data_IF_740438917549
#
_entry.id   IF_740438917549
#
_cell.length_a   1.000
_cell.length_b   1.000
_cell.length_c   1.000
_cell.angle_alpha   90.00
_cell.angle_beta   90.00
_cell.angle_gamma   90.00
#
_symmetry.space_group_name_H-M   'P 1'
#
loop_
_entity.id
_entity.type
_entity.pdbx_description
1 polymer ?
#
# COMPACT_ATOMS: atom_id res chain seq x y z
N UNK A 1 26.69 25.50 -4.26
CA UNK A 1 25.48 24.80 -4.57
C UNK A 1 25.02 25.15 -3.28
N UNK A 2 23.00 25.25 -3.70
CA UNK A 2 22.68 26.36 -2.30
C UNK A 2 22.03 25.29 -1.72
N UNK A 3 22.16 25.53 -0.35
CA UNK A 3 21.86 24.80 0.67
C UNK A 3 20.35 25.05 0.65
N UNK A 4 19.51 26.19 0.29
CA UNK A 4 18.17 26.52 0.09
C UNK A 4 17.30 25.42 -0.73
N UNK A 5 18.13 24.49 -1.77
CA UNK A 5 17.23 23.77 -2.38
C UNK A 5 16.97 22.37 -2.26
N UNK A 6 17.78 22.10 -0.75
CA UNK A 6 17.92 20.58 -0.59
C UNK A 6 16.82 20.74 0.47
N UNK A 7 16.30 21.79 1.75
CA UNK A 7 15.60 21.49 2.89
C UNK A 7 14.15 20.89 1.99
N UNK A 8 13.72 21.44 1.49
CA UNK A 8 12.09 21.07 0.93
C UNK A 8 11.64 19.70 0.64
N UNK A 9 12.63 18.86 -0.26
CA UNK A 9 13.02 17.49 -0.72
C UNK A 9 12.99 16.50 0.34
N UNK A 10 13.78 17.26 1.47
CA UNK A 10 14.00 16.16 2.82
C UNK A 10 12.60 15.84 3.49
N UNK A 11 11.99 17.34 3.43
CA UNK A 11 10.52 16.96 4.15
C UNK A 11 9.93 15.56 3.49
N UNK A 12 9.75 16.34 2.37
CA UNK A 12 8.49 15.27 2.05
C UNK A 12 9.07 13.66 1.74
N UNK A 13 10.60 13.81 1.81
CA UNK A 13 10.93 12.11 1.74
C UNK A 13 10.45 11.47 3.62
N UNK A 14 10.55 12.47 4.34
CA UNK A 14 10.21 12.10 5.97
C UNK A 14 9.15 12.05 6.24
N UNK A 15 8.36 12.45 5.45
CA UNK A 15 7.01 12.89 5.65
C UNK A 15 5.93 11.14 4.82
N UNK A 16 6.86 11.01 3.96
CA UNK A 16 6.75 9.88 2.75
C UNK A 16 6.80 8.56 3.73
N UNK A 17 7.78 8.70 4.68
CA UNK A 17 8.52 7.48 5.32
C UNK A 17 7.25 6.69 6.54
N UNK A 18 7.41 7.88 7.27
CA UNK A 18 6.80 8.25 8.50
C UNK A 18 5.13 7.91 7.97
N UNK A 19 4.59 8.40 7.06
CA UNK A 19 3.08 7.85 6.78
C UNK A 19 2.82 6.41 6.46
N UNK A 20 4.22 5.73 5.65
CA UNK A 20 4.13 4.43 5.16
C UNK A 20 4.60 3.85 6.57
N UNK A 21 5.18 4.06 7.62
CA UNK A 21 5.78 3.24 8.99
C UNK A 21 4.13 3.65 9.59
N UNK A 22 3.47 4.44 9.84
CA UNK A 22 2.67 4.52 10.72
C UNK A 22 1.18 4.09 9.95
N UNK A 23 1.36 3.56 8.73
CA UNK A 23 -0.26 3.00 7.52
C UNK A 23 0.16 1.19 7.67
N UNK A 24 1.42 0.86 7.83
CA UNK A 24 2.28 -0.43 7.68
C UNK A 24 1.42 -1.10 9.38
N UNK A 25 1.94 -0.53 9.94
CA UNK A 25 1.79 -0.73 11.39
C UNK A 25 0.69 -1.87 11.94
N UNK A 26 -0.53 -0.87 11.36
CA UNK A 26 -1.65 -1.92 11.80
C UNK A 26 -2.02 -2.90 11.10
N UNK A 27 -1.62 -2.87 9.42
CA UNK A 27 -1.72 -3.93 8.61
C UNK A 27 -0.74 -5.16 9.14
N UNK A 28 0.21 -5.01 9.60
CA UNK A 28 1.10 -6.22 10.22
C UNK A 28 0.33 -6.57 11.08
N UNK A 29 -0.04 -5.67 12.63
CA UNK A 29 0.19 -5.99 13.73
C UNK A 29 -1.42 -6.32 14.18
N UNK A 30 -1.96 -5.53 13.47
CA UNK A 30 -3.46 -5.97 14.06
C UNK A 30 -4.14 -7.27 14.22
N UNK A 31 -3.38 -8.55 13.32
CA UNK A 31 -3.64 -9.69 13.33
C UNK A 31 -2.79 -10.37 14.43
N UNK A 32 -2.07 -9.98 15.05
CA UNK A 32 -0.87 -10.83 15.99
C UNK A 32 -2.14 -11.31 17.11
N UNK A 33 -2.58 -10.50 18.01
CA UNK A 33 -3.37 -10.88 19.02
C UNK A 33 -4.26 -11.93 18.79
N UNK A 34 -4.41 -12.39 17.40
CA UNK A 34 -5.50 -13.51 16.69
C UNK A 34 -4.13 -14.99 16.83
N UNK A 35 -3.19 -14.53 16.52
CA UNK A 35 -1.94 -15.58 16.54
C UNK A 35 -1.14 -15.97 17.99
N UNK A 36 -1.32 -15.39 19.01
CA UNK A 36 -1.31 -14.81 20.11
C UNK A 36 -2.01 -15.37 21.28
N UNK A 37 -3.01 -15.09 21.09
CA UNK A 37 -3.68 -15.74 22.08
C UNK A 37 -5.34 -16.92 21.80
N UNK A 38 -4.63 -17.32 20.15
CA UNK A 38 -5.89 -18.41 19.49
C UNK A 38 -7.41 -18.16 19.51
N UNK A 39 -8.03 -17.12 19.91
CA UNK A 39 -9.31 -16.86 20.44
C UNK A 39 -9.95 -16.21 18.44
N UNK A 40 -11.09 -17.42 18.27
CA UNK A 40 -11.36 -17.45 16.89
C UNK A 40 -12.58 -15.77 17.02
N UNK A 41 -13.18 -16.06 17.93
CA UNK A 41 -13.96 -14.89 18.21
C UNK A 41 -13.50 -13.45 18.61
N UNK A 42 -11.85 -13.52 18.58
CA UNK A 42 -11.45 -12.23 18.30
C UNK A 42 -11.34 -12.04 17.13
N UNK A 43 -10.86 -13.16 16.03
CA UNK A 43 -10.32 -12.66 14.74
C UNK A 43 -11.90 -12.26 13.64
N UNK A 44 -12.94 -12.43 14.13
CA UNK A 44 -14.28 -11.96 13.46
C UNK A 44 -14.45 -10.61 13.80
N UNK A 45 -14.00 -9.95 14.89
CA UNK A 45 -14.46 -9.07 15.52
C UNK A 45 -12.98 -7.95 15.02
N UNK A 46 -11.90 -8.42 14.64
CA UNK A 46 -10.66 -7.26 14.37
C UNK A 46 -10.78 -7.88 12.27
N UNK A 47 -10.94 -8.42 12.15
CA UNK A 47 -11.16 -8.56 10.84
C UNK A 47 -11.93 -7.54 9.72
N UNK A 48 -12.81 -7.07 10.24
CA UNK A 48 -13.47 -5.83 9.22
C UNK A 48 -12.23 -4.50 9.23
N UNK A 49 -12.03 -4.40 10.66
CA UNK A 49 -11.25 -3.34 11.32
C UNK A 49 -9.79 -3.03 10.24
N UNK A 50 -9.39 -4.56 10.38
CA UNK A 50 -8.16 -4.68 9.49
C UNK A 50 -8.32 -4.61 8.54
N UNK A 51 -9.44 -5.36 7.27
CA UNK A 51 -9.81 -4.73 6.36
C UNK A 51 -9.62 -3.24 5.79
N UNK A 52 -10.43 -2.53 6.97
CA UNK A 52 -9.96 -1.00 6.84
C UNK A 52 -8.90 -0.20 7.00
N UNK A 53 -8.09 -0.73 7.94
CA UNK A 53 -6.88 -0.61 7.82
C UNK A 53 -5.48 -0.87 6.22
N UNK A 54 -6.27 -1.96 5.61
CA UNK A 54 -5.65 -2.67 4.43
C UNK A 54 -6.08 -1.65 3.20
N UNK A 55 -7.35 -0.95 3.12
CA UNK A 55 -8.04 -0.32 2.25
C UNK A 55 -7.77 1.16 2.43
N UNK A 56 -7.38 1.49 3.69
CA UNK A 56 -6.64 3.04 3.72
C UNK A 56 -5.48 2.90 3.35
N UNK A 57 -4.63 2.06 4.14
CA UNK A 57 -3.43 2.02 3.24
C UNK A 57 -3.05 1.83 1.80
N UNK A 58 -3.55 0.94 1.08
CA UNK A 58 -3.50 1.01 -0.29
C UNK A 58 -4.52 2.33 -1.12
N UNK A 59 -5.45 2.90 -0.91
CA UNK A 59 -5.60 4.09 -1.54
C UNK A 59 -4.83 5.73 -0.83
N UNK A 60 -4.07 5.94 0.26
CA UNK A 60 -3.25 6.42 0.69
C UNK A 60 -1.85 6.53 -0.17
N UNK A 61 -1.18 5.05 -0.47
CA UNK A 61 0.53 4.46 -0.91
C UNK A 61 -0.39 4.66 -2.47
N UNK A 62 -1.90 4.34 -3.05
CA UNK A 62 -1.59 4.82 -4.81
C UNK A 62 -1.76 6.31 -4.79
N UNK A 63 -2.76 7.05 -3.97
CA UNK A 63 -2.38 8.63 -4.46
C UNK A 63 -1.31 8.96 -3.75
N UNK A 64 -0.42 8.85 -3.06
CA UNK A 64 1.25 9.53 -2.86
C UNK A 64 1.85 9.40 -3.62
N UNK A 65 1.84 7.55 -4.18
CA UNK A 65 3.15 7.52 -5.59
C UNK A 65 2.66 8.15 -6.64
N UNK A 66 0.93 8.13 -7.14
CA UNK A 66 0.54 8.94 -7.82
C UNK A 66 1.24 10.26 -8.00
N UNK A 67 1.26 11.14 -6.53
CA UNK A 67 1.23 12.55 -6.67
C UNK A 67 2.99 12.48 -7.23
N UNK A 68 4.10 11.52 -6.43
CA UNK A 68 5.37 11.95 -7.01
C UNK A 68 5.92 11.63 -8.37
N UNK A 69 4.77 10.66 -9.29
CA UNK A 69 5.13 10.27 -10.42
C UNK A 69 4.72 11.90 -11.66
N UNK A 70 4.73 13.01 -10.81
CA UNK A 70 4.84 14.12 -11.77
C UNK A 70 4.15 14.16 -12.77
N UNK A 71 2.79 14.77 -12.81
CA UNK A 71 1.81 14.78 -13.84
C UNK A 71 2.59 15.89 -15.37
N UNK A 72 2.77 15.44 -15.96
CA UNK A 72 3.54 16.98 -17.33
C UNK A 72 2.49 16.86 -18.28
N UNK A 73 1.69 16.20 -18.58
CA UNK A 73 0.64 16.64 -19.60
C UNK A 73 -0.72 15.67 -19.46
N UNK A 74 -1.68 16.08 -19.80
CA UNK A 74 -3.10 16.25 -19.80
C UNK A 74 -3.58 14.48 -19.96
N UNK A 75 -2.65 13.84 -20.57
CA UNK A 75 -2.59 12.92 -20.76
C UNK A 75 -2.42 11.99 -19.93
N UNK A 76 -1.38 11.90 -19.03
CA UNK A 76 -0.79 11.47 -18.00
C UNK A 76 -1.83 12.02 -16.41
N UNK A 77 -2.31 12.75 -16.67
CA UNK A 77 -3.54 13.37 -15.39
C UNK A 77 -4.60 12.45 -15.57
N UNK A 78 -5.21 11.80 -16.83
CA UNK A 78 -6.17 10.98 -17.30
C UNK A 78 -5.37 9.58 -16.75
N UNK A 79 -4.46 9.17 -17.28
CA UNK A 79 -3.99 7.83 -16.87
C UNK A 79 -3.82 7.89 -14.95
N UNK A 80 -3.39 8.77 -14.53
CA UNK A 80 -3.17 8.97 -13.17
C UNK A 80 -4.61 8.76 -12.56
N UNK A 81 -5.83 9.83 -13.05
CA UNK A 81 -6.98 9.33 -12.45
C UNK A 81 -7.64 8.35 -12.33
N UNK A 82 -7.69 7.63 -13.84
CA UNK A 82 -8.32 6.27 -13.45
C UNK A 82 -7.65 5.59 -13.04
N UNK A 83 -5.80 5.03 -12.99
CA UNK A 83 -5.24 5.08 -11.71
C UNK A 83 -5.92 4.53 -10.41
N UNK A 84 -6.42 5.59 -9.60
CA UNK A 84 -6.54 6.19 -8.37
C UNK A 84 -8.40 5.86 -8.31
N UNK A 85 -8.82 6.29 -9.70
CA UNK A 85 -10.30 5.68 -9.63
C UNK A 85 -10.44 4.07 -9.86
N UNK A 86 -9.77 3.54 -10.73
CA UNK A 86 -9.77 1.82 -10.64
C UNK A 86 -9.44 1.19 -8.84
N UNK A 87 -8.07 1.89 -8.36
CA UNK A 87 -8.25 0.87 -7.54
C UNK A 87 -9.18 0.99 -6.14
N UNK A 88 -9.38 2.82 -5.99
CA UNK A 88 -10.95 2.87 -5.06
C UNK A 88 -12.13 2.53 -5.79
N UNK A 89 -12.34 2.04 -6.68
CA UNK A 89 -13.66 1.18 -7.15
C UNK A 89 -13.35 -0.35 -6.69
N UNK A 90 -12.37 -0.93 -6.97
CA UNK A 90 -12.05 -2.19 -6.38
C UNK A 90 -11.69 -2.20 -4.79
N UNK A 91 -11.25 -1.50 -4.48
CA UNK A 91 -11.51 -1.40 -2.98
C UNK A 91 -12.61 -1.61 -2.30
N UNK A 92 -13.39 -0.48 -2.69
CA UNK A 92 -14.95 -0.36 -1.93
C UNK A 92 -15.90 -1.49 -2.42
N UNK A 93 -15.73 -2.62 -3.62
CA UNK A 93 -15.74 -3.22 -3.95
C UNK A 93 -15.57 -4.58 -2.69
N UNK A 94 -13.94 -4.76 -2.46
CA UNK A 94 -13.63 -5.43 -1.59
C UNK A 94 -14.05 -5.75 -0.10
N UNK A 95 -14.45 -4.27 0.21
CA UNK A 95 -14.63 -3.78 1.39
C UNK A 95 -16.09 -4.31 1.61
N UNK A 96 -17.42 -4.85 0.57
CA UNK A 96 -18.30 -5.24 0.93
C UNK A 96 -18.65 -6.55 0.78
N UNK A 97 -17.15 -7.52 0.85
CA UNK A 97 -17.61 -9.32 1.40
C UNK A 97 -16.25 -9.27 2.19
N UNK A 98 -16.04 -10.24 3.05
CA UNK A 98 -14.88 -10.60 4.02
C UNK A 98 -14.35 -11.62 2.95
N UNK A 99 -14.68 -12.37 2.44
CA UNK A 99 -14.05 -13.62 1.75
C UNK A 99 -13.50 -12.95 0.18
N UNK A 100 -13.72 -11.61 0.10
CA UNK A 100 -13.43 -10.78 -1.13
C UNK A 100 -11.49 -9.96 -0.37
N UNK A 101 -11.02 -10.40 0.83
CA UNK A 101 -9.77 -9.68 1.66
C UNK A 101 -8.58 -10.06 0.65
N UNK A 102 -8.35 -11.49 -0.24
CA UNK A 102 -7.81 -11.49 -1.06
C UNK A 102 -7.40 -10.93 -2.13
N UNK A 103 -8.15 -10.36 -2.70
CA UNK A 103 -8.26 -8.67 -3.61
C UNK A 103 -7.59 -7.60 -3.43
N UNK A 104 -7.37 -7.35 -1.84
CA UNK A 104 -6.40 -6.16 -1.69
C UNK A 104 -4.94 -6.91 -1.80
N UNK A 105 -4.99 -8.09 -1.72
CA UNK A 105 -2.97 -8.53 -1.84
C UNK A 105 -3.10 -8.30 -3.26
N UNK A 106 -4.03 -8.76 -4.19
CA UNK A 106 -3.64 -8.72 -5.63
C UNK A 106 -3.69 -7.50 -6.23
N UNK A 107 -4.68 -6.59 -5.57
CA UNK A 107 -4.24 -4.79 -6.10
C UNK A 107 -2.75 -4.36 -6.29
N UNK A 108 -2.51 -4.85 -4.37
CA UNK A 108 -1.21 -4.01 -3.89
C UNK A 108 0.16 -4.79 -4.77
N UNK A 109 0.08 -5.92 -5.14
CA UNK A 109 0.70 -6.37 -6.28
C UNK A 109 0.83 -5.99 -7.51
N UNK A 110 -0.34 -5.54 -8.06
CA UNK A 110 -0.60 -4.91 -9.31
C UNK A 110 -0.09 -3.27 -8.68
N UNK A 111 0.03 -2.77 -8.42
CA UNK A 111 0.84 -1.47 -7.64
C UNK A 111 1.81 -1.61 -7.78
N UNK A 112 2.52 -2.76 -6.72
CA UNK A 112 3.97 -3.37 -6.75
C UNK A 112 4.66 -2.85 -8.16
N UNK A 113 4.08 -3.58 -9.45
CA UNK A 113 4.98 -3.40 -10.63
C UNK A 113 4.29 -2.31 -11.02
N UNK A 114 3.61 -1.01 -11.06
CA UNK A 114 4.34 -0.01 -11.30
C UNK A 114 5.13 0.41 -11.16
N UNK A 115 5.45 0.32 -9.59
CA UNK A 115 6.94 0.61 -8.88
C UNK A 115 8.01 0.11 -9.94
N UNK A 116 8.01 -1.15 -9.98
CA UNK A 116 9.10 -2.10 -10.18
C UNK A 116 9.49 -1.81 -11.52
N UNK A 117 8.42 -1.68 -12.47
CA UNK A 117 8.92 -1.25 -14.10
C UNK A 117 10.07 -0.29 -14.46
N UNK A 118 9.53 1.01 -13.49
CA UNK A 118 10.85 2.28 -13.96
C UNK A 118 12.00 1.63 -12.98
N UNK A 119 11.64 0.65 -11.85
CA UNK A 119 13.19 0.09 -11.49
C UNK A 119 13.81 -0.32 -12.08
N UNK A 120 13.73 -1.38 -12.80
CA UNK A 120 13.83 -2.21 -13.76
C UNK A 120 14.63 -1.61 -15.10
N UNK A 121 14.18 -0.47 -15.84
CA UNK A 121 14.09 0.06 -17.03
C UNK A 121 15.32 1.34 -16.60
N UNK A 122 15.37 1.46 -15.35
CA UNK A 122 16.54 3.34 -15.05
C UNK A 122 17.97 2.68 -13.87
N UNK A 123 18.93 3.51 -14.75
CA UNK A 123 19.94 3.88 -13.65
C UNK A 123 19.13 4.65 -12.43
N UNK A 124 19.28 3.95 -11.31
CA UNK A 124 18.58 4.80 -10.09
C UNK A 124 19.25 6.62 -10.53
N UNK A 125 18.46 6.90 -10.77
CA UNK A 125 18.73 8.68 -10.74
C UNK A 125 17.98 9.33 -8.97
N UNK A 126 18.78 10.02 -8.29
CA UNK A 126 18.11 10.48 -7.32
C UNK A 126 16.95 11.03 -7.35
N UNK A 127 15.95 11.63 -7.87
CA UNK A 127 14.75 11.60 -8.38
C UNK A 127 13.64 10.58 -8.14
N UNK A 128 14.25 8.86 -7.92
CA UNK A 128 13.33 7.95 -8.27
C UNK A 128 13.34 7.20 -6.74
N UNK A 129 14.09 7.85 -5.65
CA UNK A 129 14.77 7.20 -4.39
C UNK A 129 13.14 6.31 -3.62
N UNK A 130 12.17 6.91 -3.58
CA UNK A 130 10.69 6.58 -3.31
C UNK A 130 10.41 4.91 -4.34
N UNK A 131 10.49 4.78 -4.97
CA UNK A 131 10.31 3.83 -6.02
C UNK A 131 10.58 2.49 -5.18
N UNK A 132 11.81 2.25 -4.75
CA UNK A 132 12.41 1.02 -3.97
C UNK A 132 11.37 1.00 -2.82
N UNK A 133 10.81 1.99 -1.94
CA UNK A 133 10.41 1.83 -0.64
C UNK A 133 8.60 1.37 -0.94
N UNK A 134 7.65 1.70 -2.10
CA UNK A 134 6.85 1.72 -2.55
C UNK A 134 6.79 0.54 -2.94
N UNK A 135 8.04 -0.25 -3.98
CA UNK A 135 8.30 -1.81 -4.67
C UNK A 135 7.81 -2.58 -3.22
N UNK A 136 8.74 -2.59 -1.86
CA UNK A 136 9.03 -3.14 -1.17
C UNK A 136 7.68 -3.00 0.32
N UNK A 137 7.41 -1.71 0.10
CA UNK A 137 5.73 -2.18 1.19
C UNK A 137 5.02 -2.89 0.43
N UNK A 138 4.56 -2.61 -1.04
CA UNK A 138 3.27 -3.30 -1.57
C UNK A 138 3.75 -4.77 -1.82
N UNK A 139 5.14 -5.10 -1.82
CA UNK A 139 5.43 -6.87 -1.95
C UNK A 139 4.87 -7.35 -0.16
N UNK A 140 5.12 -6.40 0.48
CA UNK A 140 5.74 -7.07 1.93
C UNK A 140 4.25 -7.20 2.30
N UNK A 141 3.28 -6.00 1.97
CA UNK A 141 1.40 -5.76 2.39
C UNK A 141 1.35 -6.87 1.35
N UNK A 142 1.23 -7.38 0.29
CA UNK A 142 0.72 -8.63 -0.25
C UNK A 142 0.77 -9.81 0.29
N UNK A 143 2.27 -10.20 0.88
CA UNK A 143 2.53 -11.30 1.62
C UNK A 143 1.93 -11.24 3.36
N UNK A 144 1.81 -10.35 3.63
CA UNK A 144 1.02 -9.71 5.00
C UNK A 144 -0.23 -10.36 4.84
N UNK A 145 -1.27 -9.93 3.68
CA UNK A 145 -2.26 -9.98 3.45
C UNK A 145 -2.67 -11.43 3.24
N UNK A 146 -1.69 -12.33 2.16
CA UNK A 146 -1.93 -13.80 1.88
C UNK A 146 -1.60 -14.81 2.94
N UNK A 147 -0.26 -14.48 3.90
CA UNK A 147 -0.30 -15.37 5.18
C UNK A 147 -1.45 -14.94 6.21
N UNK A 148 -1.95 -13.78 6.43
CA UNK A 148 -3.85 -14.52 7.11
C UNK A 148 -4.57 -14.74 7.06
N UNK A 149 -4.65 -14.23 5.96
CA UNK A 149 -5.71 -15.07 4.89
C UNK A 149 -5.70 -17.03 5.30
N UNK A 150 -4.21 -17.05 5.05
CA UNK A 150 -4.18 -18.56 5.35
C UNK A 150 -3.93 -19.19 6.31
N UNK A 151 -3.69 -18.02 7.61
CA UNK A 151 -4.17 -18.92 9.33
C UNK A 151 -5.53 -18.89 9.02
N UNK A 152 -6.35 -17.88 9.10
CA UNK A 152 -7.79 -17.97 8.88
C UNK A 152 -8.42 -18.70 8.52
N UNK A 153 -8.24 -19.26 6.67
CA UNK A 153 -8.91 -20.40 6.43
C UNK A 153 -8.46 -21.70 6.82
N UNK A 154 -7.25 -22.05 7.58
CA UNK A 154 -6.94 -23.04 8.32
C UNK A 154 -7.70 -23.25 9.30
N UNK A 155 -8.94 -22.68 9.64
CA UNK A 155 -9.79 -23.13 10.80
C UNK A 155 -9.07 -23.39 11.95
N UNK A 156 -8.79 -22.43 12.83
CA UNK A 156 -8.39 -22.45 14.10
C UNK A 156 -9.52 -22.20 14.75
#
# INVERSE_FOLDING_TARGET
>A
MNEQQQTPHNHLKRAYILIHIVLFLPVLLWPLPIVIFGNPMLADRLFPTWMLCVAVQLMVTVGMDSMLYRVSSFKQGIDTALWVSLFAIFTISTLQRHESAWLFGVLFLIHSFRAAYPLLKAQPSANHWWLSLAWLRDITTTFIIFFWLNINASGW
#
